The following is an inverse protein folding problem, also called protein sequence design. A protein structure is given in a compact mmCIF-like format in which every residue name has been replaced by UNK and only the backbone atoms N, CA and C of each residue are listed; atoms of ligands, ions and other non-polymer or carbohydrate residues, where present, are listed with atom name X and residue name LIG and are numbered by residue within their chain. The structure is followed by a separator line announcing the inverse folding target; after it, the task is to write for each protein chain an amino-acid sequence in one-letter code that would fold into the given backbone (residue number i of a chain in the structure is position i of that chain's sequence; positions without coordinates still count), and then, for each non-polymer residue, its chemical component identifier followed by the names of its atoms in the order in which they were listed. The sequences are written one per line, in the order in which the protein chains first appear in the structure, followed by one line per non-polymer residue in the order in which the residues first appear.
data_IF_673715393897
#
_entry.id   IF_673715393897
#
_cell.length_a   1.000
_cell.length_b   1.000
_cell.length_c   1.000
_cell.angle_alpha   90.00
_cell.angle_beta   90.00
_cell.angle_gamma   90.00
#
_symmetry.space_group_name_H-M   'P 1'
#
loop_
_entity.id
_entity.type
_entity.pdbx_description
1 polymer ?
#
# COMPACT_ATOMS: atom_id res chain seq x y z
N UNK A 1 4.40 -1.24 -75.10
CA UNK A 1 4.62 -0.24 -74.06
C UNK A 1 4.09 -0.44 -73.07
N UNK A 2 4.78 -1.41 -71.85
CA UNK A 2 4.51 -1.38 -70.59
C UNK A 2 4.28 -0.76 -69.47
N UNK A 3 3.49 -0.40 -69.05
CA UNK A 3 3.17 0.56 -67.78
C UNK A 3 3.87 -0.27 -66.88
N UNK A 4 4.93 -0.06 -65.96
CA UNK A 4 5.15 -0.80 -64.89
C UNK A 4 4.64 0.01 -63.37
N UNK A 5 3.58 -0.78 -63.32
CA UNK A 5 2.83 -0.24 -61.94
C UNK A 5 3.67 -0.74 -60.41
N UNK A 6 4.28 1.01 -59.83
CA UNK A 6 4.84 0.83 -58.94
C UNK A 6 3.85 0.82 -57.25
N UNK A 7 3.90 -0.75 -56.79
CA UNK A 7 3.24 -0.84 -55.98
C UNK A 7 3.87 -0.36 -54.39
N UNK A 8 3.07 0.89 -54.33
CA UNK A 8 4.18 1.24 -52.48
C UNK A 8 3.38 0.73 -51.17
N UNK A 9 4.13 -0.20 -51.09
CA UNK A 9 3.79 -0.58 -50.04
C UNK A 9 3.62 0.33 -48.27
N UNK A 10 2.98 0.60 -48.29
CA UNK A 10 2.90 1.89 -46.82
C UNK A 10 3.27 0.66 -45.47
N UNK A 11 4.14 0.95 -44.75
CA UNK A 11 4.05 0.43 -43.84
C UNK A 11 3.35 1.15 -42.48
N UNK A 12 2.31 0.76 -42.24
CA UNK A 12 1.63 1.29 -40.90
C UNK A 12 2.29 0.80 -39.98
N UNK A 13 3.40 2.03 -39.04
CA UNK A 13 3.95 1.84 -38.00
C UNK A 13 2.82 1.34 -36.64
N UNK A 14 2.34 0.20 -36.45
CA UNK A 14 1.71 0.48 -35.36
C UNK A 14 2.38 1.07 -34.15
N UNK A 15 1.87 2.18 -33.52
CA UNK A 15 2.40 2.78 -32.02
C UNK A 15 1.64 1.97 -31.24
N UNK A 16 1.93 0.88 -30.26
CA UNK A 16 1.74 0.22 -29.51
C UNK A 16 2.20 1.57 -28.27
N UNK A 17 0.93 2.39 -27.95
CA UNK A 17 0.89 3.04 -26.27
C UNK A 17 0.84 1.62 -25.32
N UNK A 18 2.32 1.67 -24.78
CA UNK A 18 2.47 0.75 -23.74
C UNK A 18 1.55 1.92 -22.47
N UNK A 19 0.44 1.43 -21.58
CA UNK A 19 -0.25 2.31 -21.28
C UNK A 19 0.98 2.01 -20.08
N UNK A 20 1.62 3.22 -19.57
CA UNK A 20 2.00 3.59 -18.55
C UNK A 20 1.76 3.61 -17.22
N UNK A 21 1.60 2.42 -16.45
CA UNK A 21 1.35 2.99 -15.51
C UNK A 21 1.68 3.62 -14.36
N UNK A 22 1.39 4.81 -14.53
CA UNK A 22 1.34 5.84 -13.73
C UNK A 22 1.75 5.12 -12.48
N UNK A 23 3.27 5.47 -12.08
CA UNK A 23 3.40 5.36 -10.67
C UNK A 23 2.78 6.15 -10.27
N UNK A 24 1.79 5.28 -9.00
CA UNK A 24 1.03 6.32 -8.11
C UNK A 24 1.86 7.04 -7.36
N UNK A 25 1.70 8.71 -7.76
CA UNK A 25 2.33 9.37 -7.07
C UNK A 25 2.09 9.60 -5.65
N UNK A 26 2.80 9.77 -4.99
CA UNK A 26 2.70 10.19 -3.30
C UNK A 26 1.52 11.30 -3.52
N UNK A 27 1.32 12.10 -4.15
CA UNK A 27 0.39 13.08 -4.44
C UNK A 27 -1.24 13.06 -4.07
N UNK A 28 -1.19 12.00 -3.88
CA UNK A 28 -2.48 11.45 -3.68
C UNK A 28 -3.05 11.24 -1.88
N UNK A 29 -1.89 10.79 -1.28
CA UNK A 29 -2.10 11.24 0.10
C UNK A 29 -1.95 12.67 1.06
N UNK A 30 -2.37 12.90 1.85
CA UNK A 30 -2.41 13.76 2.92
C UNK A 30 -1.53 14.08 3.59
N UNK A 31 -0.10 14.32 3.50
CA UNK A 31 1.20 13.90 4.03
C UNK A 31 0.80 15.10 5.56
N UNK A 32 0.13 15.98 5.08
CA UNK A 32 -0.45 16.48 6.85
C UNK A 32 -1.13 16.31 7.29
N UNK A 33 -1.67 15.10 7.38
CA UNK A 33 -3.05 14.37 8.05
C UNK A 33 -2.34 12.93 8.41
N UNK A 34 -2.67 12.87 9.92
CA UNK A 34 -2.29 11.24 10.19
C UNK A 34 -3.84 10.98 10.37
N UNK A 35 -3.83 9.56 10.50
CA UNK A 35 -5.17 8.80 11.29
C UNK A 35 -4.25 7.44 11.24
N UNK A 36 -5.48 7.35 12.73
CA UNK A 36 -5.10 6.08 13.35
C UNK A 36 -6.03 4.90 12.88
N UNK A 37 -6.45 3.90 12.60
CA UNK A 37 -6.98 2.38 12.34
C UNK A 37 -7.11 1.64 13.14
N UNK A 38 -7.79 1.09 13.71
CA UNK A 38 -7.67 -0.01 14.68
C UNK A 38 -8.90 -1.02 13.90
N UNK A 39 -8.19 -2.45 13.78
CA UNK A 39 -8.39 -3.50 13.01
C UNK A 39 -8.10 -4.86 13.21
N UNK A 40 -8.75 -5.54 12.08
CA UNK A 40 -8.23 -6.98 11.68
C UNK A 40 -7.38 -7.10 9.84
N UNK A 41 -6.53 -7.89 10.24
CA UNK A 41 -5.95 -8.14 8.79
C UNK A 41 -6.53 -8.61 8.07
N UNK A 42 -7.29 -8.36 6.88
CA UNK A 42 -7.54 -9.17 5.78
C UNK A 42 -6.67 -9.49 4.88
N UNK A 43 -5.32 -9.20 4.57
CA UNK A 43 -4.31 -9.73 3.36
C UNK A 43 -3.46 -8.63 3.42
N UNK A 44 -1.44 -9.56 3.49
CA UNK A 44 -0.77 -8.99 3.46
C UNK A 44 -0.37 -9.06 2.32
N UNK A 45 0.04 -8.28 1.47
CA UNK A 45 0.54 -8.01 0.03
C UNK A 45 2.06 -8.16 -0.07
N UNK A 46 2.94 -9.05 -0.32
CA UNK A 46 4.42 -8.63 -0.17
C UNK A 46 4.89 -8.68 -1.92
N UNK A 47 4.51 -7.60 -2.47
CA UNK A 47 4.64 -7.59 -3.67
C UNK A 47 5.66 -6.31 -4.20
N UNK A 48 6.30 -6.20 -5.44
CA UNK A 48 7.00 -5.15 -5.69
C UNK A 48 5.87 -4.25 -6.91
N UNK A 49 5.81 -2.94 -6.79
CA UNK A 49 7.03 -2.11 -6.03
C UNK A 49 6.62 -1.44 -4.40
N UNK A 50 5.59 -1.78 -4.15
CA UNK A 50 5.26 -1.54 -2.71
C UNK A 50 4.43 -2.73 -2.32
N UNK A 51 4.41 -2.61 -0.80
CA UNK A 51 3.42 -4.03 -0.09
C UNK A 51 2.18 -3.23 0.15
N UNK A 52 1.23 -4.13 0.33
CA UNK A 52 -0.10 -3.86 0.68
C UNK A 52 -0.56 -4.50 2.02
N UNK A 53 -1.56 -3.70 2.85
CA UNK A 53 -1.99 -4.33 3.62
C UNK A 53 -3.86 -4.13 3.94
N UNK A 54 -4.26 -5.04 3.72
CA UNK A 54 -6.03 -4.99 3.58
C UNK A 54 -5.94 -4.84 5.20
N UNK A 55 -7.00 -3.96 5.95
CA UNK A 55 -7.77 -3.95 7.24
C UNK A 55 -9.23 -3.93 6.90
N UNK A 56 -9.78 -4.94 7.77
CA UNK A 56 -10.87 -4.49 7.87
C UNK A 56 -11.34 -3.96 9.34
N UNK A 57 -12.09 -2.86 9.33
CA UNK A 57 -12.15 -2.09 10.29
C UNK A 57 -13.75 -1.59 10.61
N UNK A 58 -14.20 -2.36 11.98
CA UNK A 58 -15.27 -2.12 12.43
C UNK A 58 -15.90 -0.83 12.59
N UNK A 59 -16.64 -0.29 12.05
CA UNK A 59 -17.50 1.27 12.37
C UNK A 59 -17.91 0.94 13.54
N UNK A 60 -18.84 2.09 14.07
CA UNK A 60 -19.48 1.99 15.39
C UNK A 60 -21.00 1.77 15.17
N UNK A 61 -21.05 2.14 13.85
CA UNK A 61 -22.32 1.43 13.40
C UNK A 61 -22.21 -0.52 13.77
N UNK A 62 -21.30 -0.69 13.23
CA UNK A 62 -21.00 -2.44 13.56
C UNK A 62 -20.79 -2.82 11.96
N UNK A 63 -20.78 -2.13 11.20
CA UNK A 63 -20.47 -2.06 9.83
C UNK A 63 -18.83 -2.39 9.62
N UNK A 64 -18.57 -3.58 8.84
CA UNK A 64 -17.06 -3.42 8.63
C UNK A 64 -16.32 -2.89 7.26
N UNK A 65 -15.68 -2.10 6.95
CA UNK A 65 -15.12 -1.15 5.93
C UNK A 65 -13.41 -1.48 5.82
N UNK A 66 -13.51 -2.04 4.73
CA UNK A 66 -11.85 -2.41 4.34
C UNK A 66 -11.13 -0.87 4.10
N UNK A 67 -9.79 -1.08 4.52
CA UNK A 67 -8.75 -0.33 4.43
C UNK A 67 -7.79 -0.59 3.30
N UNK A 68 -6.94 -0.06 2.55
CA UNK A 68 -6.15 -0.41 1.64
C UNK A 68 -4.96 0.28 1.91
N UNK A 69 -3.91 -0.32 2.21
CA UNK A 69 -2.53 0.40 3.03
C UNK A 69 -1.63 0.70 2.48
N UNK A 70 -0.80 1.59 1.80
CA UNK A 70 0.29 1.50 0.48
C UNK A 70 1.74 1.09 1.66
N UNK A 71 2.59 0.36 2.08
CA UNK A 71 3.49 0.37 2.29
C UNK A 71 4.84 0.83 1.32
N UNK A 72 5.96 0.49 2.34
CA UNK A 72 7.26 0.52 1.34
C UNK A 72 7.68 -0.59 0.82
N UNK A 73 8.47 -0.14 -0.30
CA UNK A 73 9.32 -1.69 -1.16
C UNK A 73 9.53 -2.63 -0.61
N UNK A 74 9.57 -4.29 -0.62
CA UNK A 74 10.14 -5.20 -0.07
C UNK A 74 11.41 -5.29 0.40
N UNK A 75 12.23 -4.76 -0.75
CA UNK A 75 13.72 -4.63 -0.18
C UNK A 75 13.87 -3.24 0.84
N UNK A 76 13.13 -2.26 0.63
CA UNK A 76 13.47 -1.07 1.91
C UNK A 76 13.23 -2.26 3.41
N UNK A 77 11.98 -2.39 3.33
CA UNK A 77 11.42 -3.44 4.41
C UNK A 77 12.20 -4.40 5.15
N UNK A 78 12.62 -4.64 4.34
CA UNK A 78 13.74 -6.33 4.50
C UNK A 78 15.10 -5.56 5.65
N UNK A 79 15.91 -4.30 5.18
CA UNK A 79 16.54 -3.99 5.45
C UNK A 79 16.29 -3.62 6.74
N UNK A 80 14.94 -2.85 7.21
CA UNK A 80 13.82 -2.92 8.76
C UNK A 80 13.69 -3.69 9.65
N UNK A 81 13.83 -5.14 8.99
CA UNK A 81 13.62 -6.64 9.63
C UNK A 81 12.23 -6.96 9.28
N UNK A 82 12.15 -6.35 8.22
CA UNK A 82 10.60 -7.21 7.75
C UNK A 82 10.81 -8.14 7.19
N UNK A 83 9.62 -9.25 6.84
CA UNK A 83 9.61 -10.59 6.66
C UNK A 83 8.17 -10.48 5.48
N UNK A 84 8.11 -11.49 4.63
CA UNK A 84 6.68 -11.95 4.17
C UNK A 84 5.75 -11.87 5.89
N UNK A 85 6.24 -12.79 6.67
CA UNK A 85 5.73 -13.41 7.77
C UNK A 85 5.71 -11.93 9.07
N UNK A 86 5.80 -10.80 8.75
CA UNK A 86 5.57 -9.58 9.52
C UNK A 86 4.70 -9.45 9.94
N UNK A 87 3.84 -9.47 9.61
CA UNK A 87 1.89 -9.69 9.22
C UNK A 87 1.44 -10.49 8.83
N UNK A 88 -0.14 -10.95 9.08
CA UNK A 88 -0.62 -11.80 8.79
C UNK A 88 -2.02 -11.96 8.95
N UNK A 89 -2.88 -12.61 7.92
CA UNK A 89 -4.21 -12.41 8.14
C UNK A 89 -4.64 -12.91 9.23
N UNK A 90 -5.80 -12.17 9.87
CA UNK A 90 -6.16 -12.26 11.10
C UNK A 90 -5.72 -11.55 12.31
N UNK A 91 -4.91 -10.99 11.87
CA UNK A 91 -3.63 -10.44 13.20
C UNK A 91 -4.37 -8.91 13.77
N UNK A 92 -4.64 -8.71 14.54
CA UNK A 92 -5.10 -7.21 15.17
C UNK A 92 -4.17 -6.81 14.87
N UNK A 93 -4.48 -5.04 14.66
CA UNK A 93 -3.71 -4.55 14.35
C UNK A 93 -3.95 -2.59 14.40
N UNK A 94 -3.31 -2.20 14.97
CA UNK A 94 -2.94 -0.47 15.17
C UNK A 94 -2.49 0.21 13.97
N UNK A 95 -2.73 0.80 13.66
CA UNK A 95 -1.82 1.69 11.98
C UNK A 95 -2.51 2.71 12.14
N UNK A 96 -0.90 3.14 11.83
CA UNK A 96 -0.92 5.40 11.59
C UNK A 96 -0.50 4.81 10.09
N UNK A 97 -1.29 5.91 10.02
CA UNK A 97 -1.37 6.08 7.57
C UNK A 97 -1.61 7.92 8.05
N UNK A 98 -0.77 8.08 6.40
CA UNK A 98 -1.64 9.54 5.87
C UNK A 98 -2.49 9.23 4.66
N UNK A 99 -3.72 9.41 5.54
CA UNK A 99 -5.04 9.27 4.67
C UNK A 99 -4.56 9.59 3.19
N UNK A 100 -5.67 9.12 2.49
CA UNK A 100 -5.82 9.45 0.95
C UNK A 100 -7.12 10.98 0.91
N UNK A 101 -6.48 12.00 0.23
CA UNK A 101 -6.75 13.22 -0.29
C UNK A 101 -8.27 12.84 -0.66
N UNK A 102 -8.74 12.36 -1.46
CA UNK A 102 -10.06 11.79 -1.60
C UNK A 102 -11.27 11.40 -0.61
N UNK A 103 -10.64 11.15 1.18
CA UNK A 103 -11.38 10.69 2.03
C UNK A 103 -11.71 9.07 1.76
N UNK A 104 -11.23 8.54 0.32
CA UNK A 104 -11.59 6.93 0.41
C UNK A 104 -10.64 6.23 1.50
N UNK A 105 -10.95 5.04 2.25
CA UNK A 105 -10.95 4.24 3.09
C UNK A 105 -9.27 3.61 2.79
N UNK A 106 -8.28 4.02 3.21
CA UNK A 106 -6.54 3.94 2.59
C UNK A 106 -5.94 4.98 2.96
N UNK A 107 -4.64 4.73 2.53
CA UNK A 107 -3.71 5.76 3.13
C UNK A 107 -2.18 5.16 2.65
N UNK A 108 -1.48 5.71 3.19
CA UNK A 108 0.09 5.11 3.01
C UNK A 108 1.02 5.08 4.68
N UNK A 109 1.44 3.96 4.59
CA UNK A 109 1.81 3.18 6.21
C UNK A 109 2.89 4.21 7.16
N UNK A 110 2.57 4.28 8.06
CA UNK A 110 3.47 4.89 8.74
C UNK A 110 4.32 4.12 9.79
N UNK A 111 3.28 3.07 10.48
CA UNK A 111 3.76 2.60 11.64
C UNK A 111 2.64 2.16 11.97
N UNK A 112 2.83 0.35 12.98
CA UNK A 112 1.96 -0.31 13.43
C UNK A 112 2.22 -0.68 14.50
N UNK A 113 1.17 -1.63 15.55
CA UNK A 113 1.16 -1.79 16.21
C UNK A 113 0.56 -3.86 15.83
N UNK A 114 1.05 -4.85 15.61
CA UNK A 114 0.44 -5.92 15.32
C UNK A 114 1.04 -6.37 16.84
N UNK A 115 -0.44 -7.52 16.85
CA UNK A 115 0.06 -8.15 18.33
C UNK A 115 0.90 -7.77 19.14
N UNK A 116 0.96 -6.69 19.63
CA UNK A 116 2.08 -6.23 20.70
C UNK A 116 3.77 -6.10 20.31
N UNK A 117 3.30 -6.19 18.46
CA UNK A 117 4.77 -5.96 18.11
C UNK A 117 4.73 -4.86 17.30
N UNK A 118 5.84 -3.65 17.66
CA UNK A 118 6.19 -2.42 16.66
C UNK A 118 6.46 -2.83 15.55
N UNK A 119 5.65 -2.30 14.36
CA UNK A 119 6.48 -2.36 13.14
C UNK A 119 6.63 -0.41 12.19
N UNK A 120 7.47 -0.34 11.84
CA UNK A 120 7.53 0.73 11.24
C UNK A 120 8.68 1.78 11.56
N UNK A 121 9.08 3.11 11.54
CA UNK A 121 9.64 4.21 12.02
C UNK A 121 9.68 4.67 13.29
N UNK A 122 10.36 5.45 14.21
CA UNK A 122 9.94 5.78 14.94
C UNK A 122 9.28 5.39 16.08
N UNK A 123 9.05 4.04 16.32
CA UNK A 123 7.69 2.87 17.49
C UNK A 123 7.99 3.19 18.34
N UNK A 124 9.49 3.41 19.26
CA UNK A 124 9.43 3.40 20.59
C UNK A 124 8.81 4.37 21.33
N UNK A 125 7.91 6.17 20.65
CA UNK A 125 7.67 7.02 20.80
C UNK A 125 6.33 6.79 20.69
N UNK A 126 5.66 6.19 19.60
CA UNK A 126 4.33 6.18 19.42
C UNK A 126 3.53 5.07 20.24
N UNK A 127 4.08 3.80 20.00
CA UNK A 127 3.66 2.74 20.51
C UNK A 127 4.46 2.81 21.93
N UNK A 128 4.38 3.10 23.01
CA UNK A 128 4.98 2.70 24.62
C UNK A 128 4.84 1.43 24.65
N UNK A 129 5.80 0.60 25.30
CA UNK A 129 5.80 -0.64 25.58
C UNK A 129 4.54 -0.90 26.40
N UNK A 130 3.89 -2.01 26.21
CA UNK A 130 2.43 -2.43 26.88
C UNK A 130 3.37 -2.64 28.70
N UNK A 131 2.80 -1.97 29.45
CA UNK A 131 3.41 -2.65 30.69
C UNK A 131 3.21 -3.98 31.12
N UNK A 132 4.32 -4.30 31.16
CA UNK A 132 4.55 -6.16 31.63
C UNK A 132 3.29 -6.10 32.36
N UNK A 133 2.65 -7.25 31.47
CA UNK A 133 1.80 -7.98 32.73
C UNK A 133 2.29 -8.66 34.57
N UNK A 134 1.61 -7.82 35.38
CA UNK A 134 1.94 -8.58 36.39
C UNK A 134 1.51 -9.74 36.93
#
# INVERSE_FOLDING_TARGET
MFRRSTLVLGTALALSTAAAYSHHSFAMFDNTKESTIEGEVKDFQWTNPHIWIQVNVKGSDGKVQEYSIEGGSPNGLKRQGWTKKSINAGDKISLKMHPLKDGSPGGSFMSALVNGKTLGRNVAEEYPAAPAAK
#
